data_IF_191712843311
#
_entry.id   IF_191712843311
#
_cell.length_a   1.000
_cell.length_b   1.000
_cell.length_c   1.000
_cell.angle_alpha   90.00
_cell.angle_beta   90.00
_cell.angle_gamma   90.00
#
_symmetry.space_group_name_H-M   'P 1'
#
loop_
_entity.id
_entity.type
_entity.pdbx_description
1 polymer ?
#
# COMPACT_ATOMS: atom_id res chain seq x y z
N UNK A 1 20.25 -4.16 6.68
CA UNK A 1 19.25 -4.21 6.11
C UNK A 1 17.91 -3.05 6.69
N UNK A 2 17.68 -2.04 6.33
CA UNK A 2 16.59 -1.07 6.93
C UNK A 2 15.14 -1.77 6.99
N UNK A 3 15.28 -1.79 8.45
CA UNK A 3 14.04 -2.25 8.44
C UNK A 3 13.30 -0.70 8.83
N UNK A 4 12.06 -0.51 7.73
CA UNK A 4 11.49 0.79 7.76
C UNK A 4 10.73 0.75 8.68
N UNK A 5 11.01 1.33 9.85
CA UNK A 5 10.71 1.59 11.48
C UNK A 5 9.27 2.00 11.14
N UNK A 6 8.50 1.17 11.55
CA UNK A 6 7.22 2.43 12.05
C UNK A 6 6.73 1.81 10.08
N UNK A 7 7.03 1.32 9.10
CA UNK A 7 6.01 1.25 8.78
C UNK A 7 4.79 0.14 8.44
N UNK A 8 4.15 0.02 8.58
CA UNK A 8 2.13 -0.64 8.31
C UNK A 8 2.00 -0.77 6.50
N UNK A 9 1.42 -1.82 6.18
CA UNK A 9 0.93 -2.47 5.32
C UNK A 9 -0.43 -2.84 5.82
N UNK A 10 -1.34 -2.48 4.13
CA UNK A 10 -2.52 -3.00 4.52
C UNK A 10 -3.39 -3.37 3.50
N UNK A 11 -4.34 -4.14 3.20
CA UNK A 11 -4.86 -4.11 2.23
C UNK A 11 -6.46 -4.48 2.33
N UNK A 12 -6.98 -4.33 1.26
CA UNK A 12 -8.88 -4.38 1.24
C UNK A 12 -9.02 -5.81 0.88
N UNK A 13 -9.80 -6.29 2.24
CA UNK A 13 -11.00 -7.49 2.28
C UNK A 13 -11.22 -7.93 1.37
N UNK A 14 -11.40 -8.81 0.45
CA UNK A 14 -12.16 -9.57 -1.17
C UNK A 14 -13.11 -9.07 -1.19
N UNK A 15 -13.67 -9.01 0.17
CA UNK A 15 -15.61 -8.94 0.22
C UNK A 15 -15.99 -7.02 -0.66
N UNK A 16 -15.15 -6.48 -0.55
CA UNK A 16 -15.38 -4.42 -1.06
C UNK A 16 -15.62 -4.99 -2.56
N UNK A 17 -16.09 -5.38 -3.42
CA UNK A 17 -17.59 -5.34 -4.45
C UNK A 17 -16.61 -4.61 -5.59
N UNK A 18 -15.03 -4.70 -5.78
CA UNK A 18 -14.36 -3.56 -6.19
C UNK A 18 -13.24 -5.17 -7.50
N UNK A 19 -14.06 -5.15 -8.67
CA UNK A 19 -13.36 -6.15 -9.74
C UNK A 19 -11.72 -6.90 -8.92
N UNK A 20 -11.75 -8.28 -9.06
CA UNK A 20 -10.46 -9.03 -8.39
C UNK A 20 -9.56 -8.94 -9.31
N UNK A 21 -9.05 -7.70 -10.07
CA UNK A 21 -7.99 -7.78 -11.13
C UNK A 21 -6.84 -6.56 -10.63
N UNK A 22 -7.49 -5.73 -9.43
CA UNK A 22 -6.58 -4.41 -8.73
C UNK A 22 -5.77 -5.09 -7.80
N UNK A 23 -5.02 -5.59 -7.65
CA UNK A 23 -4.00 -5.78 -6.54
C UNK A 23 -3.35 -4.30 -5.72
N UNK A 24 -4.51 -3.94 -5.26
CA UNK A 24 -4.13 -2.65 -4.36
C UNK A 24 -3.93 -3.13 -2.99
N UNK A 25 -2.83 -2.17 -2.76
CA UNK A 25 -1.83 -2.45 -1.43
C UNK A 25 -2.12 -0.74 -0.62
N UNK A 26 -1.63 -0.62 0.71
CA UNK A 26 -1.94 1.02 1.33
C UNK A 26 -0.63 0.85 2.33
N UNK A 27 -0.30 1.91 2.46
CA UNK A 27 1.13 2.10 3.63
C UNK A 27 0.47 3.31 4.17
N UNK A 28 1.29 2.98 5.34
CA UNK A 28 1.54 4.70 6.47
C UNK A 28 2.59 4.11 7.36
N UNK A 29 3.29 4.97 7.15
CA UNK A 29 4.38 5.17 8.78
C UNK A 29 3.97 6.04 9.60
N UNK A 30 3.99 5.80 10.87
CA UNK A 30 4.03 6.11 11.59
C UNK A 30 2.55 6.27 12.09
N UNK A 31 1.97 7.86 12.33
CA UNK A 31 0.86 8.68 12.45
C UNK A 31 1.13 9.70 10.74
N UNK A 32 2.20 9.46 10.21
CA UNK A 32 1.45 9.95 8.90
C UNK A 32 0.50 9.57 7.89
N UNK A 33 0.83 10.16 6.43
CA UNK A 33 -0.15 10.09 5.60
C UNK A 33 -0.10 8.80 5.07
N UNK A 34 -1.48 8.75 4.63
CA UNK A 34 -1.70 7.20 3.79
C UNK A 34 -1.13 7.23 2.35
N UNK A 35 -0.83 6.00 1.65
CA UNK A 35 -0.39 5.98 0.18
C UNK A 35 -1.21 5.06 0.17
N UNK A 36 -1.87 4.79 -1.39
CA UNK A 36 -2.39 3.59 -1.84
C UNK A 36 -1.36 3.19 -3.18
N UNK A 37 -1.45 2.36 -3.13
CA UNK A 37 -0.50 1.23 -4.36
C UNK A 37 -1.11 0.92 -5.31
N UNK A 38 -0.87 1.49 -6.24
CA UNK A 38 -2.19 0.44 -7.46
C UNK A 38 -1.52 0.44 -8.78
N UNK A 39 -0.91 -1.27 -9.18
CA UNK A 39 -0.46 -2.05 -10.12
C UNK A 39 -0.96 -1.34 -11.59
N UNK A 40 -0.57 -0.92 -12.01
CA UNK A 40 -0.48 -0.60 -13.65
C UNK A 40 -0.26 -1.61 -14.29
N UNK A 41 -1.07 -2.91 -14.89
CA UNK A 41 -0.78 -3.86 -15.55
C UNK A 41 0.52 -3.28 -16.76
N UNK A 42 -0.52 -2.10 -17.75
CA UNK A 42 -0.02 -1.48 -18.82
C UNK A 42 1.62 -0.81 -18.82
N UNK A 43 1.99 -0.83 -17.65
CA UNK A 43 3.62 0.04 -17.62
C UNK A 43 3.92 -0.75 -16.25
N UNK A 44 3.65 -2.54 -15.94
CA UNK A 44 3.89 -2.84 -14.83
C UNK A 44 4.91 -2.37 -13.86
N UNK A 45 4.19 -1.37 -12.99
CA UNK A 45 4.85 -0.09 -12.39
C UNK A 45 3.34 -0.19 -11.44
N UNK A 46 4.42 0.24 -9.91
CA UNK A 46 2.80 0.71 -9.05
C UNK A 46 2.92 2.47 -9.19
N UNK A 47 1.45 2.00 -9.52
CA UNK A 47 1.29 3.85 -8.83
C UNK A 47 0.46 4.03 -7.44
N UNK A 48 1.71 5.27 -7.04
CA UNK A 48 1.46 5.83 -5.53
C UNK A 48 0.57 7.00 -5.42
N UNK A 49 -0.42 7.29 -4.89
CA UNK A 49 -1.60 7.92 -4.68
C UNK A 49 -1.59 8.11 -3.22
N UNK A 50 -1.14 9.75 -2.63
CA UNK A 50 -1.78 10.21 -1.12
C UNK A 50 -3.40 10.58 -1.10
N UNK A 51 -3.45 9.30 0.31
CA UNK A 51 -5.09 9.46 0.12
C UNK A 51 -5.28 10.80 1.64
N UNK A 52 -6.42 11.46 1.29
CA UNK A 52 -6.63 12.07 2.54
C UNK A 52 -7.74 11.11 3.52
N UNK A 53 -7.28 11.66 4.80
CA UNK A 53 -7.69 11.22 5.99
C UNK A 53 -9.26 10.57 5.94
N UNK A 54 -9.99 11.70 5.37
CA UNK A 54 -11.53 11.68 5.07
C UNK A 54 -11.40 10.04 4.20
N UNK A 55 -11.06 9.89 3.11
CA UNK A 55 -11.13 9.06 2.14
C UNK A 55 -10.57 7.52 2.56
N UNK A 56 -9.48 7.65 3.78
CA UNK A 56 -9.10 6.76 4.12
C UNK A 56 -10.14 6.08 5.36
N UNK A 57 -10.72 4.82 5.45
CA UNK A 57 -11.13 4.01 6.71
C UNK A 57 -10.73 2.96 7.32
N UNK A 58 -9.49 2.90 8.03
CA UNK A 58 -8.77 2.31 8.76
C UNK A 58 -9.59 1.09 9.27
N UNK A 59 -10.85 0.88 9.41
CA UNK A 59 -11.81 -0.33 10.12
C UNK A 59 -11.76 -1.03 8.89
N UNK A 60 -11.72 -0.82 7.45
CA UNK A 60 -12.33 -1.53 6.18
C UNK A 60 -11.07 -2.09 5.92
N UNK A 61 -9.76 -2.16 6.24
CA UNK A 61 -8.63 -2.41 5.95
C UNK A 61 -7.91 -3.48 6.81
N UNK A 62 -7.25 -4.89 6.23
CA UNK A 62 -6.89 -5.52 7.06
C UNK A 62 -5.31 -5.54 6.54
N UNK A 63 -4.49 -5.10 8.08
CA UNK A 63 -2.80 -5.54 8.24
C UNK A 63 -2.51 -6.71 7.11
N UNK A 64 -1.51 -6.40 6.35
CA UNK A 64 -0.87 -7.25 5.58
C UNK A 64 0.96 -7.69 5.97
N UNK A 65 0.83 -8.62 5.89
CA UNK A 65 2.44 -8.84 6.39
C UNK A 65 3.08 -8.03 5.51
N UNK A 66 4.33 -7.46 5.40
CA UNK A 66 5.41 -7.02 4.40
C UNK A 66 5.73 -8.23 3.95
N UNK A 67 5.89 -9.37 4.45
CA UNK A 67 6.37 -10.71 3.64
C UNK A 67 5.30 -10.68 2.13
N UNK A 68 4.13 -10.34 2.51
CA UNK A 68 3.33 -10.14 1.39
C UNK A 68 3.00 -9.58 0.20
N UNK A 69 3.72 -8.34 0.50
CA UNK A 69 4.06 -7.81 -0.50
C UNK A 69 4.59 -7.64 -1.85
N UNK A 70 4.49 -7.71 -3.01
CA UNK A 70 5.40 -7.83 -4.08
C UNK A 70 6.62 -7.39 -3.92
N UNK A 71 8.07 -7.76 -4.40
CA UNK A 71 9.35 -7.03 -4.12
C UNK A 71 9.27 -5.85 -5.29
N UNK A 72 8.60 -5.81 -5.79
CA UNK A 72 8.88 -4.19 -6.61
C UNK A 72 8.33 -3.30 -6.07
N UNK A 73 7.19 -3.73 -5.30
CA UNK A 73 6.32 -2.89 -4.22
C UNK A 73 7.23 -2.47 -3.23
N UNK A 74 7.67 -3.58 -2.32
CA UNK A 74 8.48 -3.68 -1.58
C UNK A 74 9.74 -2.60 -1.84
N UNK A 75 10.53 -2.04 -3.17
CA UNK A 75 11.48 -1.53 -3.67
C UNK A 75 10.99 -0.25 -3.64
N UNK A 76 10.11 -0.30 -3.94
CA UNK A 76 9.31 1.30 -4.67
C UNK A 76 8.58 1.75 -3.18
N UNK A 77 8.27 1.26 -2.53
CA UNK A 77 7.46 1.69 -0.96
C UNK A 77 8.83 2.18 -0.12
N UNK A 78 9.97 1.21 -0.21
CA UNK A 78 11.44 1.73 0.00
C UNK A 78 12.15 3.43 -0.61
N UNK A 79 12.35 3.06 -1.84
CA UNK A 79 12.50 4.74 -2.59
C UNK A 79 11.47 5.76 -1.95
N UNK A 80 10.28 5.35 -1.77
CA UNK A 80 8.90 6.54 -1.68
C UNK A 80 9.65 7.16 -0.29
N UNK A 81 10.25 6.43 0.78
CA UNK A 81 10.09 6.33 2.55
C UNK A 81 11.18 6.62 2.92
N UNK A 82 12.74 6.26 2.01
CA UNK A 82 13.63 7.03 2.58
C UNK A 82 14.60 8.01 1.22
N UNK A 83 13.69 8.71 0.64
CA UNK A 83 13.86 10.37 0.07
C UNK A 83 13.25 10.81 1.71
#
# INVERSE_FOLDING_TARGET
MATMNGLRVYITPVNASVSADASVFYSRRGNGPIYRWLYEANVAHWRVLRMHGSDFKPRELCAASWKSVPEKLQAQMGEHYLD
#
